data_IF_166442461007
#
_entry.id   IF_166442461007
#
_cell.length_a   1.000
_cell.length_b   1.000
_cell.length_c   1.000
_cell.angle_alpha   90.00
_cell.angle_beta   90.00
_cell.angle_gamma   90.00
#
_symmetry.space_group_name_H-M   'P 1'
#
loop_
_entity.id
_entity.type
_entity.pdbx_description
1 polymer ?
#
# COMPACT_ATOMS: atom_id res chain seq x y z
N UNK A 1 11.84 -20.42 9.88
CA UNK A 1 10.53 -19.58 8.66
C UNK A 1 10.83 -18.62 8.37
N UNK A 2 12.20 -18.00 7.56
CA UNK A 2 12.65 -16.15 7.57
C UNK A 2 11.43 -15.46 6.91
N UNK A 3 10.90 -14.47 7.57
CA UNK A 3 10.13 -13.46 7.16
C UNK A 3 10.85 -12.87 6.18
N UNK A 4 10.15 -11.74 6.09
CA UNK A 4 10.47 -10.80 4.81
C UNK A 4 11.66 -9.99 5.76
N UNK A 5 13.03 -9.59 4.86
CA UNK A 5 14.04 -8.73 5.77
C UNK A 5 12.93 -7.60 5.87
N UNK A 6 13.65 -7.07 7.54
CA UNK A 6 12.97 -5.66 8.22
C UNK A 6 14.07 -4.75 8.43
N UNK A 7 13.88 -3.74 7.73
CA UNK A 7 14.91 -2.38 8.67
C UNK A 7 13.78 -1.84 9.28
N UNK A 8 14.53 -1.33 10.12
CA UNK A 8 14.25 -0.28 10.88
C UNK A 8 15.04 0.82 11.15
N UNK A 9 14.26 1.67 10.96
CA UNK A 9 14.40 3.58 11.14
C UNK A 9 14.30 3.82 12.97
N UNK A 10 15.46 4.49 13.21
CA UNK A 10 15.41 5.66 13.95
C UNK A 10 14.35 6.64 13.92
N UNK A 11 13.59 7.22 14.80
CA UNK A 11 13.14 8.44 14.80
C UNK A 11 13.52 9.52 14.11
N UNK A 12 14.47 9.92 14.11
CA UNK A 12 15.85 10.30 13.81
C UNK A 12 15.46 10.19 12.13
N UNK A 13 16.14 8.92 11.75
CA UNK A 13 15.47 8.69 10.56
C UNK A 13 14.41 8.94 9.48
N UNK A 14 13.34 8.46 10.20
CA UNK A 14 12.33 8.65 10.56
C UNK A 14 11.74 10.31 9.68
N UNK A 15 11.86 11.12 11.02
CA UNK A 15 11.75 12.96 10.90
C UNK A 15 12.73 13.27 9.68
N UNK A 16 13.82 12.75 9.70
CA UNK A 16 14.68 13.64 9.29
C UNK A 16 14.40 13.12 7.57
N UNK A 17 13.82 11.93 6.99
CA UNK A 17 13.83 10.99 5.62
C UNK A 17 15.06 10.75 5.29
N UNK A 18 15.66 10.35 5.83
CA UNK A 18 17.58 10.07 5.28
C UNK A 18 17.61 9.00 6.54
N UNK A 19 17.71 7.51 5.55
CA UNK A 19 18.16 6.31 5.98
C UNK A 19 19.56 6.28 5.91
N UNK A 20 20.72 5.35 6.83
CA UNK A 20 21.79 5.42 6.46
C UNK A 20 22.23 4.42 5.36
N UNK A 21 23.23 4.57 4.37
CA UNK A 21 23.36 3.58 3.51
C UNK A 21 23.33 2.25 3.02
N UNK A 22 24.17 1.74 4.47
CA UNK A 22 23.89 0.27 4.79
C UNK A 22 22.63 0.13 4.72
N UNK A 23 21.41 0.96 5.74
CA UNK A 23 19.81 -0.08 5.67
C UNK A 23 19.39 0.14 4.07
N UNK A 24 20.04 1.26 3.28
CA UNK A 24 19.63 1.39 2.14
C UNK A 24 19.78 0.30 1.04
N UNK A 25 21.26 -0.11 1.41
CA UNK A 25 21.91 -1.55 0.43
C UNK A 25 21.20 -2.50 0.55
N UNK A 26 21.05 -2.97 2.28
CA UNK A 26 20.19 -4.05 2.88
C UNK A 26 18.82 -4.42 2.13
N UNK A 27 17.77 -2.84 2.17
CA UNK A 27 16.32 -2.84 1.53
C UNK A 27 16.47 -3.53 0.10
N UNK A 28 17.86 -2.48 -0.50
CA UNK A 28 17.58 -2.95 -2.01
C UNK A 28 17.95 -3.88 -1.91
N UNK A 29 18.73 -5.30 -1.54
CA UNK A 29 19.13 -6.77 -1.16
C UNK A 29 18.10 -7.66 -1.14
N UNK A 30 17.42 -6.95 0.33
CA UNK A 30 16.37 -7.66 0.37
C UNK A 30 14.80 -8.01 -0.71
N UNK A 31 14.77 -6.77 -1.62
CA UNK A 31 13.66 -6.39 -2.12
C UNK A 31 14.54 -7.64 -3.57
N UNK A 32 15.35 -7.59 -4.34
CA UNK A 32 16.01 -8.45 -5.38
C UNK A 32 15.78 -9.69 -4.87
N UNK A 33 16.36 -10.07 -3.72
CA UNK A 33 16.24 -11.84 -3.10
C UNK A 33 14.95 -12.11 -2.89
N UNK A 34 13.78 -11.64 -2.22
CA UNK A 34 12.66 -11.88 -1.89
C UNK A 34 11.63 -11.52 -2.92
N UNK A 35 11.54 -10.38 -3.36
CA UNK A 35 10.67 -9.41 -3.63
C UNK A 35 9.84 -8.90 -2.56
N UNK A 36 10.17 -8.67 -1.29
CA UNK A 36 9.62 -8.10 -0.25
C UNK A 36 10.60 -7.06 0.74
N UNK A 37 10.80 -5.79 0.64
CA UNK A 37 11.11 -5.47 2.44
C UNK A 37 10.22 -4.84 3.48
N UNK A 38 10.51 -5.06 4.57
CA UNK A 38 9.56 -3.69 5.28
C UNK A 38 10.42 -2.92 5.93
N UNK A 39 10.09 -1.70 5.76
CA UNK A 39 10.70 -0.37 6.29
C UNK A 39 10.24 0.05 7.41
N UNK A 40 10.31 -0.34 9.00
CA UNK A 40 9.69 -0.54 10.18
C UNK A 40 10.02 1.05 10.95
N UNK A 41 8.76 2.00 11.16
CA UNK A 41 9.42 2.92 11.67
C UNK A 41 9.12 4.24 10.64
N UNK A 42 8.42 3.82 9.26
CA UNK A 42 9.05 4.67 8.50
C UNK A 42 8.00 5.78 8.54
N UNK A 43 6.93 6.02 9.24
CA UNK A 43 5.96 7.08 9.28
C UNK A 43 5.32 7.22 10.92
N UNK A 44 4.96 8.10 10.95
CA UNK A 44 5.00 8.58 12.62
C UNK A 44 3.33 8.00 12.77
N UNK A 45 3.00 6.79 13.66
CA UNK A 45 1.97 6.50 13.77
C UNK A 45 0.45 7.15 14.36
N UNK A 46 0.90 8.59 14.64
CA UNK A 46 -0.32 9.61 14.53
C UNK A 46 -0.30 9.92 13.77
N UNK A 47 0.05 9.52 12.13
CA UNK A 47 -0.28 10.08 11.09
C UNK A 47 -1.22 9.17 10.75
N UNK A 48 -1.08 7.60 10.64
CA UNK A 48 -1.77 6.47 10.56
C UNK A 48 -2.99 6.67 11.04
N UNK A 49 -3.21 6.90 12.29
CA UNK A 49 -4.21 6.79 13.04
C UNK A 49 -5.23 8.52 12.96
N UNK A 50 -4.95 8.97 12.32
CA UNK A 50 -5.43 10.38 11.72
C UNK A 50 -6.52 9.48 10.93
N UNK A 51 -5.23 9.66 9.65
CA UNK A 51 -6.11 8.65 8.25
C UNK A 51 -6.74 7.16 8.45
N UNK A 52 -6.63 6.45 9.20
CA UNK A 52 -7.42 5.80 9.16
C UNK A 52 -8.78 6.09 10.12
N UNK A 53 -8.75 7.05 11.45
CA UNK A 53 -10.31 7.47 11.51
C UNK A 53 -10.92 7.92 10.23
N UNK A 54 -10.36 9.12 9.70
CA UNK A 54 -11.30 9.67 8.25
C UNK A 54 -11.75 8.70 7.63
N UNK A 55 -10.51 7.60 6.92
CA UNK A 55 -11.21 6.42 6.06
C UNK A 55 -12.06 5.85 6.73
N UNK A 56 -11.79 5.32 8.14
CA UNK A 56 -13.49 4.85 8.45
C UNK A 56 -15.00 5.39 8.39
N UNK A 57 -14.75 6.78 8.39
CA UNK A 57 -16.02 7.27 7.96
C UNK A 57 -16.49 7.29 6.83
N UNK A 58 -15.17 7.66 6.01
CA UNK A 58 -15.61 7.53 4.10
C UNK A 58 -16.09 5.98 4.04
N UNK A 59 -15.62 4.91 4.59
CA UNK A 59 -15.60 3.48 4.55
C UNK A 59 -17.43 3.49 4.73
N UNK A 60 -17.48 4.13 5.96
CA UNK A 60 -19.05 4.11 6.29
C UNK A 60 -20.36 4.99 5.57
N UNK A 61 -19.83 6.13 4.62
CA UNK A 61 -20.58 6.88 3.61
C UNK A 61 -20.75 5.90 2.32
N UNK A 62 -19.41 5.59 2.08
CA UNK A 62 -19.69 4.36 0.90
C UNK A 62 -20.41 3.00 1.26
N UNK A 63 -20.33 2.32 2.06
CA UNK A 63 -21.46 1.72 2.50
C UNK A 63 -23.03 2.11 2.26
N UNK A 64 -22.77 2.90 2.99
CA UNK A 64 -24.37 3.63 2.62
C UNK A 64 -25.04 4.05 1.53
N UNK A 65 -24.18 3.83 0.36
CA UNK A 65 -24.19 4.14 -0.94
C UNK A 65 -24.11 5.98 -1.03
N UNK A 66 -23.10 6.71 -0.47
CA UNK A 66 -22.90 8.15 -0.25
C UNK A 66 -21.50 8.42 -0.94
N UNK A 67 -20.93 7.44 -1.83
CA UNK A 67 -19.70 8.04 -2.44
C UNK A 67 -19.98 9.18 -3.29
N UNK A 68 -19.07 10.30 -3.53
CA UNK A 68 -19.11 11.32 -3.85
C UNK A 68 -18.91 11.49 -5.53
N UNK A 69 -18.68 9.75 -6.13
CA UNK A 69 -18.97 9.26 -7.39
C UNK A 69 -19.37 8.00 -7.52
N UNK A 70 -20.90 8.48 -8.74
CA UNK A 70 -21.69 7.38 -8.68
C UNK A 70 -21.39 6.06 -9.19
N UNK A 71 -20.27 5.44 -8.99
CA UNK A 71 -19.48 4.41 -8.87
C UNK A 71 -19.89 3.17 -7.65
N UNK A 72 -20.00 1.99 -8.63
CA UNK A 72 -20.81 0.83 -7.21
C UNK A 72 -19.72 0.58 -6.77
N UNK A 73 -19.74 0.01 -5.42
CA UNK A 73 -18.96 -0.06 -4.57
C UNK A 73 -18.07 -1.28 -4.85
N UNK A 74 -16.54 -1.17 -4.81
CA UNK A 74 -15.93 -1.90 -5.86
C UNK A 74 -15.30 -2.65 -4.49
N UNK A 75 -15.19 -4.17 -4.63
CA UNK A 75 -14.63 -4.68 -3.62
C UNK A 75 -13.57 -5.77 -4.74
N UNK A 76 -12.21 -6.37 -4.00
CA UNK A 76 -11.49 -6.92 -4.43
C UNK A 76 -11.98 -8.76 -4.22
N UNK A 77 -11.50 -9.05 -5.43
CA UNK A 77 -11.76 -10.76 -5.38
C UNK A 77 -11.00 -11.42 -4.02
N UNK A 78 -12.30 -11.83 -3.07
CA UNK A 78 -12.27 -12.26 -2.05
C UNK A 78 -12.25 -14.33 -2.57
N UNK A 79 -13.50 -14.51 -3.43
CA UNK A 79 -13.01 -16.08 -3.78
C UNK A 79 -13.90 -15.82 -5.14
N UNK A 80 -13.80 -17.02 -5.72
CA UNK A 80 -14.66 -17.60 -7.10
C UNK A 80 -16.20 -16.96 -6.88
N UNK A 81 -16.89 -17.25 -5.81
CA UNK A 81 -18.28 -17.41 -5.23
C UNK A 81 -18.81 -16.17 -4.51
N UNK A 82 -18.12 -14.70 -4.56
CA UNK A 82 -18.66 -13.52 -3.91
C UNK A 82 -19.17 -12.21 -5.08
N UNK A 83 -20.45 -12.57 -4.65
CA UNK A 83 -21.39 -11.66 -5.85
C UNK A 83 -21.18 -10.13 -4.65
N UNK A 84 -21.19 -8.83 -5.61
CA UNK A 84 -21.04 -7.58 -4.75
C UNK A 84 -21.80 -7.44 -3.22
N UNK A 85 -23.41 -8.34 -3.42
CA UNK A 85 -23.94 -8.12 -2.24
C UNK A 85 -23.16 -9.11 -1.36
N UNK A 86 -22.76 -10.06 -1.99
CA UNK A 86 -21.80 -10.49 -0.34
C UNK A 86 -20.86 -10.21 0.00
N UNK A 87 -19.91 -9.45 -0.92
CA UNK A 87 -18.37 -8.59 -0.62
C UNK A 87 -19.46 -7.28 0.38
N UNK A 88 -20.39 -6.94 0.14
CA UNK A 88 -20.62 -6.00 1.27
C UNK A 88 -21.24 -6.64 2.99
N UNK A 89 -21.13 -7.94 2.66
CA UNK A 89 -21.05 -8.52 4.36
C UNK A 89 -19.74 -8.62 4.99
N UNK A 90 -18.58 -8.50 4.38
CA UNK A 90 -17.65 -8.59 4.38
C UNK A 90 -16.43 -8.99 3.50
N UNK A 91 -16.31 -8.04 2.59
CA UNK A 91 -15.53 -7.53 2.11
C UNK A 91 -14.20 -6.84 1.90
N UNK A 92 -12.97 -7.52 1.03
CA UNK A 92 -12.00 -6.45 0.83
C UNK A 92 -12.47 -4.70 -0.35
N UNK A 93 -12.82 -4.31 0.54
CA UNK A 93 -13.42 -3.04 -0.19
C UNK A 93 -12.02 -1.85 -0.47
N UNK A 94 -12.18 -1.97 -2.23
CA UNK A 94 -10.95 -1.06 -2.69
C UNK A 94 -11.68 0.32 -2.56
N UNK A 95 -11.08 1.20 -1.53
CA UNK A 95 -11.22 2.90 -1.61
C UNK A 95 -10.47 3.69 -1.90
N UNK A 96 -10.77 4.81 -2.36
CA UNK A 96 -9.99 5.70 -2.68
C UNK A 96 -9.49 6.83 -1.58
N UNK A 97 -8.32 6.84 -0.82
CA UNK A 97 -7.73 7.63 0.30
C UNK A 97 -8.15 8.91 0.13
N UNK A 98 -8.59 9.60 1.43
CA UNK A 98 -8.67 11.13 1.04
C UNK A 98 -7.71 11.79 0.70
N UNK A 99 -7.96 12.57 -0.49
CA UNK A 99 -7.18 13.83 -1.23
C UNK A 99 -7.22 15.09 -1.45
N UNK A 100 -7.95 15.47 -0.23
CA UNK A 100 -8.14 16.87 0.06
C UNK A 100 -6.49 17.36 1.00
N UNK A 101 -6.42 18.01 0.52
CA UNK A 101 -5.11 18.98 1.18
C UNK A 101 -4.66 18.17 2.33
N UNK A 102 -5.27 18.50 3.29
CA UNK A 102 -5.49 18.47 4.89
C UNK A 102 -5.00 17.42 5.30
N UNK A 103 -5.48 16.04 4.35
CA UNK A 103 -4.90 14.34 4.46
C UNK A 103 -3.97 14.02 3.37
N UNK A 104 -3.52 14.98 2.38
CA UNK A 104 -2.38 14.66 1.64
C UNK A 104 -0.90 14.54 2.50
N UNK A 105 -0.92 13.35 3.52
CA UNK A 105 0.39 13.51 4.06
C UNK A 105 1.91 13.30 3.19
N UNK A 106 2.62 14.07 2.98
CA UNK A 106 3.68 13.54 2.51
C UNK A 106 4.47 12.58 2.81
N UNK A 107 4.52 12.04 4.44
CA UNK A 107 5.00 10.96 4.99
C UNK A 107 4.26 9.61 4.13
N UNK A 108 3.21 9.95 3.40
CA UNK A 108 2.65 8.64 3.25
C UNK A 108 2.77 8.83 1.62
N UNK A 109 2.00 9.55 1.10
CA UNK A 109 1.63 9.76 -0.38
C UNK A 109 3.70 10.00 -1.12
N UNK A 110 4.60 10.55 -0.36
CA UNK A 110 5.53 10.98 -0.75
C UNK A 110 6.54 10.48 -0.45
N UNK A 111 6.60 9.24 0.52
CA UNK A 111 7.48 8.97 1.88
C UNK A 111 9.24 8.76 0.68
N UNK A 112 10.22 9.84 2.16
CA UNK A 112 11.24 9.80 0.79
C UNK A 112 11.70 8.62 1.63
N UNK A 113 12.03 7.72 2.50
CA UNK A 113 12.62 6.29 2.11
C UNK A 113 11.97 5.46 1.17
N UNK A 114 10.83 5.35 0.96
CA UNK A 114 10.47 4.32 -0.19
C UNK A 114 10.68 4.95 -1.72
N UNK A 115 10.14 6.11 -1.36
CA UNK A 115 11.14 7.34 -2.81
C UNK A 115 12.62 6.57 -3.18
N UNK A 116 13.35 7.01 -2.07
CA UNK A 116 15.00 6.43 -2.04
C UNK A 116 15.28 4.95 -2.69
N UNK A 117 14.32 4.04 -1.97
CA UNK A 117 14.25 2.89 -2.43
C UNK A 117 14.15 2.34 -3.84
N UNK A 118 12.83 2.91 -3.98
CA UNK A 118 12.29 2.64 -5.31
C UNK A 118 13.01 3.51 -6.23
N UNK A 119 14.06 4.59 -6.26
CA UNK A 119 14.76 4.83 -7.12
C UNK A 119 15.89 4.33 -7.95
N UNK A 120 16.85 3.35 -6.88
CA UNK A 120 17.58 2.66 -6.91
C UNK A 120 16.72 1.33 -8.05
N UNK A 121 15.58 0.59 -7.26
CA UNK A 121 14.92 -0.42 -8.00
C UNK A 121 14.43 -0.13 -9.52
N UNK A 122 13.69 0.90 -9.56
CA UNK A 122 13.08 1.39 -10.96
C UNK A 122 13.45 2.23 -11.94
N UNK A 123 13.71 3.19 -11.60
CA UNK A 123 15.18 4.27 -11.86
C UNK A 123 15.02 5.59 -11.20
N UNK A 124 15.97 6.46 -11.59
CA UNK A 124 16.09 7.71 -10.90
C UNK A 124 14.74 8.61 -10.69
N UNK A 125 13.85 8.25 -11.27
CA UNK A 125 12.22 9.45 -11.04
C UNK A 125 11.14 8.48 -10.81
N UNK A 126 10.76 7.43 -9.84
CA UNK A 126 9.41 6.67 -9.68
C UNK A 126 8.86 7.30 -9.81
N UNK A 127 7.26 7.39 -10.58
CA UNK A 127 6.34 8.31 -10.18
C UNK A 127 4.74 7.44 -10.14
N UNK A 128 4.36 7.89 -8.99
CA UNK A 128 3.12 7.28 -8.12
C UNK A 128 1.84 6.96 -9.46
N UNK A 129 1.37 5.73 -10.22
CA UNK A 129 0.50 6.36 -11.45
C UNK A 129 -0.68 5.98 -10.50
N UNK A 130 -0.67 4.80 -9.29
CA UNK A 130 -2.26 4.56 -8.51
C UNK A 130 -2.58 4.75 -7.87
N UNK A 131 -2.78 4.87 -7.04
CA UNK A 131 -3.44 5.63 -5.31
C UNK A 131 -5.11 4.70 -5.14
N UNK A 132 -4.87 3.65 -4.86
CA UNK A 132 -6.05 3.10 -3.73
C UNK A 132 -5.62 2.71 -2.43
N UNK A 133 -6.69 1.79 -1.62
CA UNK A 133 -6.74 1.12 -0.67
C UNK A 133 -7.12 -0.16 -0.32
N UNK A 134 -6.77 -0.80 0.59
CA UNK A 134 -7.85 -1.98 0.40
C UNK A 134 -8.55 -2.04 2.15
N UNK A 135 -9.58 -1.96 2.86
CA UNK A 135 -9.58 -1.95 3.45
C UNK A 135 -10.93 -2.72 3.79
N UNK A 136 -10.24 -4.41 4.87
CA UNK A 136 -11.20 -5.59 5.55
C UNK A 136 -12.43 -5.10 6.15
N UNK A 137 -13.23 -5.32 5.75
CA UNK A 137 -14.90 -5.40 5.87
C UNK A 137 -14.86 -6.82 6.78
N UNK A 138 -15.29 -6.87 8.13
CA UNK A 138 -15.18 -7.88 9.50
C UNK A 138 -15.55 -9.29 8.22
N UNK A 139 -14.62 -9.91 7.97
CA UNK A 139 -14.67 -11.47 7.82
C UNK A 139 -13.73 -12.25 7.76
N UNK A 140 -14.19 -13.56 8.02
CA UNK A 140 -12.61 -14.29 7.87
C UNK A 140 -12.64 -15.12 6.43
N UNK A 141 -12.74 -14.54 5.58
CA UNK A 141 -12.53 -15.10 3.99
C UNK A 141 -10.96 -14.48 3.60
N UNK A 142 -10.66 -15.77 3.15
CA UNK A 142 -9.68 -15.69 2.55
C UNK A 142 -9.23 -14.69 1.05
N UNK A 143 -8.28 -13.66 0.76
CA UNK A 143 -7.75 -13.28 -0.89
C UNK A 143 -7.61 -14.39 -0.86
N UNK A 144 -7.81 -14.78 -2.49
CA UNK A 144 -6.67 -15.52 -3.58
C UNK A 144 -5.77 -15.25 -3.60
N UNK A 145 -4.51 -16.12 -3.66
CA UNK A 145 -3.21 -15.83 -4.34
C UNK A 145 -3.23 -15.14 -5.45
N UNK A 146 -2.85 -14.00 -5.43
CA UNK A 146 -2.86 -13.14 -7.30
C UNK A 146 -1.40 -12.37 -6.71
N UNK A 147 -1.22 -11.54 -7.91
CA UNK A 147 -0.07 -10.66 -8.45
C UNK A 147 -1.39 -9.44 -8.84
N UNK A 148 -1.17 -8.61 -8.44
CA UNK A 148 -1.16 -6.95 -8.37
C UNK A 148 -1.77 -6.62 -9.76
N UNK A 149 -0.22 -6.99 -10.53
CA UNK A 149 -0.14 -6.99 -11.84
C UNK A 149 0.67 -8.00 -12.50
N UNK A 150 0.17 -8.44 -13.86
CA UNK A 150 0.84 -9.07 -14.53
C UNK A 150 1.49 -8.49 -15.54
N UNK A 151 3.48 -8.65 -15.72
CA UNK A 151 4.08 -8.25 -16.33
C UNK A 151 4.27 -9.69 -17.19
N UNK A 152 4.40 -9.58 -18.77
CA UNK A 152 5.07 -10.42 -19.90
C UNK A 152 6.75 -9.83 -19.24
N UNK A 153 6.98 -10.94 -18.90
CA UNK A 153 8.36 -10.65 -18.59
C UNK A 153 9.28 -11.71 -20.33
N UNK A 154 10.18 -11.11 -20.32
CA UNK A 154 11.05 -10.78 -21.50
C UNK A 154 11.67 -12.70 -21.12
N UNK A 155 11.02 -13.23 -22.36
CA UNK A 155 11.45 -15.15 -22.53
C UNK A 155 12.78 -15.22 -22.62
N UNK A 156 13.40 -14.14 -23.65
CA UNK A 156 14.86 -13.94 -23.66
C UNK A 156 15.66 -13.09 -22.91
N UNK A 157 16.67 -12.96 -22.25
CA UNK A 157 17.35 -12.01 -21.00
C UNK A 157 18.34 -10.88 -21.89
N UNK A 158 18.79 -10.96 -23.49
CA UNK A 158 19.29 -10.20 -23.95
C UNK A 158 18.34 -10.19 -25.90
N UNK A 159 18.01 -9.13 -26.55
CA UNK A 159 18.36 -8.83 -27.84
C UNK A 159 19.65 -8.31 -28.34
#
# INVERSE_FOLDING_TARGET
MDGPKIIKLTDAERDNGVMGDKKLYDAIEAFHTDGLVVVENAIDVGIIDRLNARMLQDTEKILCGGGDSGNSVVYNRLSDNLTNESAALGGNLSQVPPLEKEWMFPEVYANKHAVRILSYILRPRPEAHFIRTNTLLATNERQLVHADLRCEHPEYLFG
#
